data_IF_259341091931
#
_entry.id   IF_259341091931
#
_cell.length_a   1.000
_cell.length_b   1.000
_cell.length_c   1.000
_cell.angle_alpha   90.00
_cell.angle_beta   90.00
_cell.angle_gamma   90.00
#
_symmetry.space_group_name_H-M   'P 1'
#
loop_
_entity.id
_entity.type
_entity.pdbx_description
1 polymer ?
#
# COMPACT_ATOMS: atom_id res chain seq x y z
N UNK A 1 48.94 -4.63 -10.83
CA UNK A 1 47.69 -3.96 -10.39
C UNK A 1 47.01 -5.00 -9.29
N UNK A 2 47.08 -4.68 -8.17
CA UNK A 2 46.01 -5.62 -6.93
C UNK A 2 45.10 -4.98 -7.06
N UNK A 3 44.13 -5.81 -7.00
CA UNK A 3 43.15 -5.44 -7.20
C UNK A 3 42.18 -5.49 -5.36
N UNK A 4 42.35 -3.95 -5.28
CA UNK A 4 41.73 -3.06 -3.67
C UNK A 4 40.60 -3.79 -3.78
N UNK A 5 39.52 -3.52 -4.74
CA UNK A 5 38.38 -4.05 -4.36
C UNK A 5 38.08 -4.93 -3.46
N UNK A 6 37.57 -6.24 -3.88
CA UNK A 6 37.93 -7.32 -3.56
C UNK A 6 38.21 -7.59 -1.90
N UNK A 7 39.25 -6.86 -1.23
CA UNK A 7 39.47 -7.11 -0.18
C UNK A 7 38.84 -6.01 0.61
N UNK A 8 38.25 -4.98 0.67
CA UNK A 8 37.74 -4.19 0.81
C UNK A 8 36.32 -3.99 1.35
N UNK A 9 35.12 -4.92 0.44
CA UNK A 9 34.31 -4.91 1.01
C UNK A 9 33.06 -6.03 1.87
N UNK A 10 34.25 -7.34 2.00
CA UNK A 10 33.86 -8.25 3.22
C UNK A 10 34.19 -7.63 4.82
N UNK A 11 35.14 -6.83 4.82
CA UNK A 11 35.60 -6.16 6.11
C UNK A 11 34.49 -4.75 6.00
N UNK A 12 34.43 -3.94 5.02
CA UNK A 12 33.15 -3.17 5.51
C UNK A 12 31.99 -3.54 5.80
N UNK A 13 30.93 -4.69 5.38
CA UNK A 13 30.38 -5.12 5.67
C UNK A 13 30.26 -5.72 7.26
N UNK A 14 31.37 -6.19 7.53
CA UNK A 14 31.42 -6.64 9.16
C UNK A 14 31.79 -5.37 10.09
N UNK A 15 32.39 -4.65 9.20
CA UNK A 15 32.41 -3.35 10.40
C UNK A 15 31.34 -2.44 10.42
N UNK A 16 30.61 -2.11 8.87
CA UNK A 16 29.30 -0.90 9.06
C UNK A 16 27.90 -1.71 8.61
N UNK A 17 28.15 -3.08 8.61
CA UNK A 17 26.76 -3.68 8.27
C UNK A 17 25.97 -3.64 9.20
N UNK A 18 24.86 -3.60 9.13
CA UNK A 18 24.10 -4.21 9.60
C UNK A 18 23.22 -5.27 9.71
N UNK A 19 22.85 -6.54 10.83
CA UNK A 19 22.53 -7.68 10.53
C UNK A 19 20.67 -7.52 10.20
N UNK A 20 20.95 -8.15 8.68
CA UNK A 20 19.51 -8.07 8.33
C UNK A 20 18.67 -9.22 7.64
N UNK A 21 17.18 -9.51 7.60
CA UNK A 21 16.76 -10.43 6.50
C UNK A 21 16.15 -10.21 5.14
N UNK A 22 16.35 -10.88 3.87
CA UNK A 22 16.33 -10.36 2.85
C UNK A 22 14.96 -11.43 2.52
N UNK A 23 13.45 -10.97 2.40
CA UNK A 23 13.01 -11.69 1.78
C UNK A 23 12.46 -11.29 0.72
N UNK A 24 12.60 -12.31 -0.55
CA UNK A 24 11.83 -12.20 -2.05
C UNK A 24 10.51 -12.10 -1.85
N UNK A 25 9.67 -11.60 -2.87
CA UNK A 25 8.24 -11.33 -2.81
C UNK A 25 8.02 -13.15 -3.44
N UNK A 26 7.01 -13.76 -2.50
CA UNK A 26 6.98 -14.67 -2.60
C UNK A 26 8.34 -16.15 -2.11
N UNK A 27 9.33 -15.82 -1.84
CA UNK A 27 10.53 -16.15 -1.26
C UNK A 27 10.67 -16.61 0.00
N UNK A 28 11.61 -17.67 0.62
CA UNK A 28 12.29 -17.66 1.67
C UNK A 28 13.43 -16.56 2.24
N UNK A 29 13.03 -16.33 3.72
CA UNK A 29 14.12 -15.25 4.57
C UNK A 29 15.41 -15.88 4.17
N UNK A 30 16.40 -14.99 4.13
CA UNK A 30 17.89 -15.08 3.98
C UNK A 30 18.52 -14.27 5.08
N UNK A 31 19.44 -14.50 5.60
CA UNK A 31 20.52 -13.75 6.19
C UNK A 31 21.26 -13.00 5.69
N UNK A 32 21.52 -11.62 5.99
CA UNK A 32 22.43 -10.72 5.08
C UNK A 32 22.77 -9.85 5.98
N UNK A 33 23.83 -8.70 5.34
CA UNK A 33 24.34 -7.62 6.18
C UNK A 33 23.91 -6.76 4.60
N UNK A 34 23.16 -5.88 5.13
CA UNK A 34 23.31 -4.44 4.65
C UNK A 34 23.90 -3.44 5.28
N UNK A 35 24.78 -2.51 4.42
CA UNK A 35 25.10 -0.71 4.59
C UNK A 35 23.96 -0.29 4.17
N UNK A 36 23.59 0.66 5.17
CA UNK A 36 22.74 1.54 4.83
C UNK A 36 23.00 3.14 4.60
N UNK A 37 22.57 3.64 3.69
CA UNK A 37 22.91 4.72 2.60
C UNK A 37 21.58 5.39 2.57
N UNK A 38 21.83 7.13 2.92
CA UNK A 38 21.14 8.04 2.52
C UNK A 38 19.99 8.12 4.12
N UNK A 39 18.58 8.16 3.45
CA UNK A 39 17.60 8.41 4.64
C UNK A 39 17.31 9.70 5.48
N UNK A 40 18.43 10.20 5.72
CA UNK A 40 18.84 11.73 6.30
C UNK A 40 18.65 11.08 7.76
N UNK A 41 18.14 12.76 8.36
CA UNK A 41 17.94 12.58 9.92
C UNK A 41 16.52 11.90 10.21
N UNK A 42 16.55 10.77 11.26
CA UNK A 42 14.99 10.47 11.47
C UNK A 42 14.64 11.53 12.17
N UNK A 43 12.89 11.39 11.64
CA UNK A 43 12.04 12.00 11.98
C UNK A 43 11.11 11.41 13.19
N UNK A 44 10.71 12.10 14.18
CA UNK A 44 9.87 11.19 15.21
C UNK A 44 8.41 11.52 15.20
N UNK A 45 7.40 10.71 14.77
CA UNK A 45 6.20 10.82 14.89
C UNK A 45 5.49 10.08 16.41
N UNK A 46 5.70 10.84 17.59
CA UNK A 46 5.24 10.07 18.68
C UNK A 46 6.00 8.89 18.79
N UNK A 47 5.58 7.93 18.42
CA UNK A 47 5.99 6.25 18.51
C UNK A 47 6.97 6.50 17.11
N UNK A 48 6.44 6.50 15.91
CA UNK A 48 6.82 6.17 14.57
C UNK A 48 8.23 6.59 14.19
N UNK A 49 8.99 6.22 13.85
CA UNK A 49 10.29 6.81 12.96
C UNK A 49 10.31 6.65 11.85
N UNK A 50 10.19 7.83 11.37
CA UNK A 50 10.27 8.00 9.91
C UNK A 50 11.81 8.69 9.04
N UNK A 51 12.24 7.88 7.83
CA UNK A 51 13.21 8.65 7.24
C UNK A 51 12.53 9.34 5.80
N UNK A 52 13.05 10.85 5.86
CA UNK A 52 12.40 11.86 4.94
C UNK A 52 12.93 12.06 3.51
N UNK A 53 14.23 11.25 3.42
CA UNK A 53 14.59 11.37 2.20
C UNK A 53 15.36 10.02 1.76
N UNK A 54 15.55 9.94 0.06
CA UNK A 54 15.48 8.50 -0.27
C UNK A 54 16.83 7.23 0.77
N UNK A 55 16.33 6.63 0.31
CA UNK A 55 17.11 5.74 1.56
C UNK A 55 17.37 4.11 0.46
N UNK A 56 18.63 3.96 0.20
CA UNK A 56 19.26 2.61 -0.40
C UNK A 56 19.96 1.99 0.96
N UNK A 57 20.21 0.25 0.26
CA UNK A 57 20.72 -0.58 1.20
C UNK A 57 21.49 -1.28 0.23
N UNK A 58 23.04 -0.74 0.65
CA UNK A 58 24.02 -1.73 -0.09
C UNK A 58 24.01 -3.12 0.47
N UNK A 59 24.17 -4.25 -0.18
CA UNK A 59 23.95 -5.52 -0.16
C UNK A 59 24.93 -6.86 -0.85
N UNK A 60 25.57 -7.43 -0.32
CA UNK A 60 27.07 -8.33 -0.78
C UNK A 60 25.90 -9.27 -2.29
N UNK A 61 26.34 -9.39 -2.97
CA UNK A 61 25.94 -9.93 -3.97
C UNK A 61 25.62 -11.34 -3.44
N UNK A 62 27.29 -11.76 -2.59
CA UNK A 62 27.32 -13.28 -2.19
C UNK A 62 25.82 -13.72 -1.51
N UNK A 63 25.25 -13.17 -0.61
CA UNK A 63 24.23 -12.86 0.42
C UNK A 63 22.61 -12.83 -0.33
N UNK A 64 22.85 -11.94 -1.36
CA UNK A 64 21.56 -11.58 -2.20
C UNK A 64 22.11 -11.40 -3.27
N UNK A 65 22.08 -12.75 -3.96
CA UNK A 65 22.29 -12.75 -5.07
C UNK A 65 21.72 -12.20 -6.57
N UNK A 66 20.37 -12.11 -6.20
CA UNK A 66 19.12 -11.43 -7.28
C UNK A 66 18.04 -10.81 -6.81
N UNK A 67 18.31 -9.29 -5.55
CA UNK A 67 17.79 -8.61 -4.94
C UNK A 67 16.92 -8.21 -6.16
N UNK A 68 15.44 -7.90 -5.85
CA UNK A 68 14.07 -7.42 -7.16
C UNK A 68 13.07 -6.50 -6.11
N UNK A 69 12.63 -5.64 -7.32
CA UNK A 69 11.56 -4.98 -6.44
C UNK A 69 10.65 -5.76 -6.20
N UNK A 70 10.04 -5.08 -4.65
CA UNK A 70 8.91 -5.74 -3.89
C UNK A 70 9.60 -6.60 -3.24
N UNK A 71 10.77 -7.37 -2.99
CA UNK A 71 11.72 -7.76 -2.05
C UNK A 71 11.23 -6.91 -0.41
N UNK A 72 12.03 -7.82 0.49
CA UNK A 72 11.87 -6.94 1.63
C UNK A 72 12.82 -7.15 2.46
N UNK A 73 13.84 -6.01 3.45
CA UNK A 73 15.26 -6.16 4.14
C UNK A 73 14.04 -5.90 5.35
N UNK A 74 14.02 -6.70 6.56
CA UNK A 74 13.95 -6.96 7.91
C UNK A 74 15.38 -6.31 8.85
N UNK A 75 15.91 -5.21 8.97
CA UNK A 75 16.41 -4.73 10.11
C UNK A 75 16.08 -4.53 11.08
N UNK A 76 16.51 -5.57 12.35
CA UNK A 76 15.81 -4.97 13.44
C UNK A 76 14.01 -5.43 13.19
N UNK A 77 13.23 -4.50 14.03
CA UNK A 77 12.00 -4.28 14.10
C UNK A 77 11.59 -3.65 12.95
N UNK A 78 12.24 -2.90 12.18
CA UNK A 78 12.07 -1.99 10.72
C UNK A 78 12.06 -2.84 10.08
N UNK A 79 10.88 -2.90 8.62
CA UNK A 79 10.80 -3.47 7.52
C UNK A 79 10.99 -2.34 6.00
N UNK A 80 11.49 -2.82 4.53
CA UNK A 80 11.87 -1.71 4.13
C UNK A 80 11.93 -2.70 2.71
N UNK A 81 11.07 -2.06 1.96
CA UNK A 81 10.86 -2.55 0.40
C UNK A 81 11.29 -2.10 -0.42
N UNK A 82 12.16 -2.96 -1.31
CA UNK A 82 12.92 -2.43 -2.31
C UNK A 82 11.83 -1.97 -3.45
N UNK A 83 11.79 -0.89 -3.96
CA UNK A 83 10.85 -0.28 -4.89
C UNK A 83 11.15 0.49 -6.11
N UNK A 84 12.44 0.04 -6.64
CA UNK A 84 13.36 0.07 -7.69
C UNK A 84 13.99 -1.26 -8.70
N UNK A 85 14.54 -1.40 -9.59
CA UNK A 85 15.63 -2.34 -9.81
C UNK A 85 16.35 -1.90 -9.11
N UNK A 86 17.24 -2.90 -8.53
CA UNK A 86 18.42 -3.24 -7.77
C UNK A 86 19.53 -2.55 -8.91
N UNK A 87 20.69 -2.36 -8.60
CA UNK A 87 21.84 -1.94 -9.68
C UNK A 87 23.06 -2.36 -8.92
N UNK A 88 23.78 -2.56 -9.71
CA UNK A 88 25.73 -2.15 -9.35
C UNK A 88 26.07 -0.86 -9.23
N UNK A 89 27.00 -0.78 -8.61
CA UNK A 89 27.52 0.97 -8.50
C UNK A 89 28.01 1.00 -9.49
N UNK A 90 28.07 2.04 -10.04
CA UNK A 90 29.47 2.32 -11.40
C UNK A 90 30.59 1.83 -10.98
N UNK A 91 31.05 1.97 -9.59
CA UNK A 91 32.54 1.71 -9.14
C UNK A 91 32.50 0.63 -8.25
N UNK A 92 31.88 -0.58 -9.05
CA UNK A 92 31.55 -1.94 -8.80
C UNK A 92 31.80 -2.54 -9.89
N UNK A 93 32.69 -2.60 -10.64
CA UNK A 93 33.53 -3.18 -11.62
C UNK A 93 32.93 -4.64 -12.19
N UNK A 94 33.25 -5.66 -10.43
CA UNK A 94 33.16 -6.89 -10.03
C UNK A 94 31.66 -7.35 -9.53
N UNK A 95 31.02 -6.44 -9.34
CA UNK A 95 29.65 -6.58 -9.23
C UNK A 95 29.58 -7.37 -7.86
N UNK A 96 30.13 -6.77 -6.81
CA UNK A 96 30.47 -7.80 -5.57
C UNK A 96 29.21 -7.15 -4.71
N UNK A 97 28.35 -6.46 -4.86
CA UNK A 97 27.55 -5.61 -3.66
C UNK A 97 26.57 -4.67 -4.77
N UNK A 98 25.35 -5.07 -4.04
CA UNK A 98 23.97 -4.41 -4.87
C UNK A 98 23.64 -3.18 -4.02
N UNK A 99 23.17 -1.96 -5.01
CA UNK A 99 22.44 -1.21 -4.06
C UNK A 99 20.95 -1.20 -4.55
N UNK A 100 20.28 -1.05 -3.55
CA UNK A 100 18.70 -1.29 -2.88
C UNK A 100 18.20 -0.14 -3.02
N UNK A 101 18.01 0.42 -3.96
CA UNK A 101 16.36 1.93 -3.50
C UNK A 101 15.22 1.29 -2.69
N UNK A 102 15.38 1.71 -1.50
CA UNK A 102 14.40 1.00 -0.78
C UNK A 102 13.29 2.16 0.14
N UNK A 103 11.93 1.87 0.26
CA UNK A 103 11.40 2.15 1.24
C UNK A 103 10.77 1.53 2.49
N UNK A 104 10.74 2.52 3.67
CA UNK A 104 10.47 2.09 4.93
C UNK A 104 8.78 1.78 4.94
N UNK A 105 8.51 1.17 5.88
CA UNK A 105 6.74 0.81 5.89
C UNK A 105 6.57 -0.18 5.83
N UNK A 106 5.03 -0.85 6.16
CA UNK A 106 4.36 -1.68 5.52
C UNK A 106 3.22 -1.35 4.46
N UNK A 107 3.05 -2.26 3.46
CA UNK A 107 2.17 -2.13 2.91
C UNK A 107 1.03 -2.27 3.11
N UNK A 108 -0.09 -1.15 2.76
CA UNK A 108 -1.26 -0.09 2.98
C UNK A 108 -1.99 -0.58 1.79
N UNK A 109 -3.63 -0.69 2.07
CA UNK A 109 -4.47 0.32 1.14
C UNK A 109 -5.34 1.17 2.20
N UNK A 110 -5.01 2.46 1.46
CA UNK A 110 -5.53 3.59 1.76
C UNK A 110 -6.64 4.01 0.74
N UNK A 111 -7.76 4.19 1.70
CA UNK A 111 -9.45 4.46 0.78
C UNK A 111 -9.33 5.79 0.99
N UNK A 112 -9.67 6.53 -0.18
CA UNK A 112 -9.94 8.29 0.18
C UNK A 112 -11.47 8.66 0.03
N UNK A 113 -12.24 8.28 0.87
CA UNK A 113 -13.86 8.13 0.83
C UNK A 113 -14.33 10.06 0.32
N UNK A 114 -15.27 9.90 -0.23
CA UNK A 114 -15.77 11.26 -0.91
C UNK A 114 -17.55 11.12 -1.02
N UNK A 115 -17.84 12.57 -0.84
CA UNK A 115 -19.52 12.30 -0.50
C UNK A 115 -20.25 11.53 0.66
N UNK A 116 -21.14 11.74 1.02
CA UNK A 116 -22.09 11.01 1.88
C UNK A 116 -23.17 10.36 1.38
N UNK A 117 -23.81 9.46 2.28
CA UNK A 117 -24.79 8.90 2.23
C UNK A 117 -24.21 7.83 0.88
N UNK A 118 -25.77 8.58 -0.30
CA UNK A 118 -26.36 7.85 -1.50
C UNK A 118 -24.91 8.71 -2.36
N UNK A 119 -24.69 9.44 -1.95
CA UNK A 119 -23.25 9.63 -3.34
C UNK A 119 -21.86 9.48 -2.51
N UNK A 120 -22.12 8.56 -1.87
CA UNK A 120 -20.86 8.56 -1.09
C UNK A 120 -19.87 7.20 -2.10
N UNK A 121 -18.52 7.71 -2.16
CA UNK A 121 -17.68 6.74 -3.33
C UNK A 121 -16.45 6.59 -2.49
N UNK A 122 -15.59 5.41 -2.32
CA UNK A 122 -16.15 4.09 -2.41
C UNK A 122 -17.65 3.48 -1.81
N UNK A 123 -18.44 3.01 -2.53
CA UNK A 123 -19.61 2.38 -1.22
C UNK A 123 -19.40 1.49 -0.33
N UNK A 124 -20.19 1.69 0.50
CA UNK A 124 -20.07 0.60 1.67
C UNK A 124 -20.95 -0.80 1.47
N UNK A 125 -20.41 -1.54 1.88
CA UNK A 125 -21.11 -2.87 2.10
C UNK A 125 -19.87 -4.10 1.89
N UNK A 126 -20.66 -5.50 1.48
CA UNK A 126 -19.44 -6.54 1.64
C UNK A 126 -20.43 -7.47 0.97
N UNK A 127 -19.87 -8.85 1.17
CA UNK A 127 -20.42 -10.41 0.22
C UNK A 127 -21.20 -10.36 -1.12
N UNK A 128 -20.69 -8.97 -2.34
CA UNK A 128 -20.80 -8.49 -3.24
C UNK A 128 -21.61 -9.85 -4.44
N UNK A 129 -22.56 -9.96 -4.74
CA UNK A 129 -22.83 -10.96 -5.62
C UNK A 129 -23.77 -10.12 -6.93
N UNK A 130 -23.90 -11.21 -8.02
CA UNK A 130 -25.08 -10.91 -9.04
C UNK A 130 -26.52 -10.31 -8.62
N UNK A 131 -27.02 -9.59 -8.47
CA UNK A 131 -28.38 -9.68 -8.10
C UNK A 131 -29.67 -10.35 -8.97
N UNK A 132 -28.87 -10.11 -9.94
CA UNK A 132 -29.98 -10.51 -11.40
C UNK A 132 -28.70 -11.46 -12.17
N UNK A 133 -29.38 -12.31 -13.04
CA UNK A 133 -28.97 -13.06 -14.26
C UNK A 133 -28.23 -12.39 -15.62
N UNK A 134 -27.21 -12.41 -15.72
CA UNK A 134 -26.96 -11.17 -16.82
C UNK A 134 -26.81 -12.07 -17.99
N UNK A 135 -26.80 -11.97 -19.36
CA UNK A 135 -26.07 -13.08 -20.50
C UNK A 135 -24.80 -12.59 -21.05
N UNK A 136 -23.85 -13.50 -22.00
CA UNK A 136 -23.32 -12.87 -22.60
C UNK A 136 -23.24 -11.77 -23.25
N UNK A 137 -22.91 -10.59 -23.49
CA UNK A 137 -22.84 -9.87 -24.24
C UNK A 137 -23.30 -8.20 -23.43
N UNK A 138 -23.72 -8.52 -22.28
CA UNK A 138 -24.46 -7.81 -21.82
C UNK A 138 -23.31 -6.58 -21.36
N UNK A 139 -23.61 -5.30 -20.93
CA UNK A 139 -22.80 -3.81 -20.67
C UNK A 139 -23.82 -3.39 -19.54
N UNK A 140 -24.17 -3.85 -19.26
CA UNK A 140 -24.84 -3.41 -17.73
C UNK A 140 -25.01 -4.58 -16.82
N UNK A 141 -24.59 -4.30 -15.28
CA UNK A 141 -25.35 -5.86 -14.25
C UNK A 141 -25.73 -5.54 -13.06
N UNK A 142 -26.42 -6.06 -12.59
CA UNK A 142 -27.03 -5.28 -11.05
C UNK A 142 -26.20 -6.23 -10.26
N UNK A 143 -26.10 -5.51 -9.07
CA UNK A 143 -25.18 -6.12 -8.06
C UNK A 143 -25.69 -5.92 -6.76
N UNK A 144 -25.85 -6.99 -5.95
CA UNK A 144 -26.46 -6.89 -4.39
C UNK A 144 -25.21 -7.26 -3.47
N UNK A 145 -25.43 -6.60 -2.18
CA UNK A 145 -24.35 -7.04 -0.88
C UNK A 145 -25.36 -7.15 0.22
N UNK A 146 -24.53 -7.16 1.31
CA UNK A 146 -24.98 -7.01 2.49
C UNK A 146 -24.71 -5.48 2.88
N UNK A 147 -25.37 -4.73 3.39
CA UNK A 147 -25.42 -3.64 4.40
C UNK A 147 -25.20 -2.50 3.00
N UNK A 148 -25.50 -2.80 1.55
CA UNK A 148 -25.21 -1.31 0.84
C UNK A 148 -25.56 -0.15 0.65
N UNK A 149 -25.14 0.46 0.26
CA UNK A 149 -25.10 2.34 0.52
C UNK A 149 -23.86 2.65 -0.22
N UNK A 150 -23.92 3.94 -0.83
CA UNK A 150 -22.99 4.95 -1.60
C UNK A 150 -23.35 4.25 -3.42
N UNK A 151 -22.44 4.58 -4.05
CA UNK A 151 -22.48 5.07 -5.32
C UNK A 151 -21.09 4.26 -6.20
N UNK A 152 -21.57 3.21 -7.07
CA UNK A 152 -20.21 3.32 -7.77
C UNK A 152 -19.92 4.00 -9.02
N UNK A 153 -19.24 4.42 -8.88
CA UNK A 153 -18.20 5.15 -9.99
C UNK A 153 -17.52 4.45 -11.22
N UNK A 154 -17.31 5.64 -12.76
CA UNK A 154 -16.66 5.42 -13.62
C UNK A 154 -15.18 5.10 -13.35
N UNK A 155 -14.43 4.06 -13.51
CA UNK A 155 -13.59 3.87 -13.09
C UNK A 155 -13.13 2.74 -11.57
N UNK A 156 -13.84 2.52 -11.09
CA UNK A 156 -14.13 1.36 -10.25
C UNK A 156 -14.20 0.32 -10.56
N UNK A 157 -13.90 -0.68 -10.35
CA UNK A 157 -13.62 -2.65 -10.98
C UNK A 157 -14.70 -3.54 -10.55
N UNK A 158 -14.80 -4.27 -11.13
CA UNK A 158 -15.93 -5.03 -10.68
C UNK A 158 -14.96 -6.69 -11.63
N UNK A 159 -14.80 -7.37 -10.46
CA UNK A 159 -14.58 -9.09 -10.70
C UNK A 159 -15.32 -10.51 -10.83
N UNK A 160 -16.22 -10.81 -11.70
CA UNK A 160 -16.85 -11.68 -11.94
C UNK A 160 -15.74 -13.07 -12.31
N UNK A 161 -15.71 -14.29 -11.16
CA UNK A 161 -14.86 -15.27 -12.18
C UNK A 161 -13.43 -14.81 -12.30
N UNK A 162 -12.62 -14.80 -13.20
CA UNK A 162 -11.48 -14.32 -13.35
C UNK A 162 -11.60 -13.02 -14.40
N UNK A 163 -12.28 -12.60 -14.81
CA UNK A 163 -12.32 -11.10 -15.66
C UNK A 163 -13.04 -9.78 -14.79
N UNK A 164 -12.28 -9.27 -15.36
CA UNK A 164 -11.97 -7.53 -14.58
C UNK A 164 -12.50 -6.78 -15.58
N UNK A 165 -13.97 -6.14 -15.16
CA UNK A 165 -14.44 -5.29 -15.71
C UNK A 165 -14.22 -3.70 -15.26
N UNK A 166 -14.79 -2.96 -15.99
CA UNK A 166 -14.60 -1.28 -15.29
C UNK A 166 -15.77 -0.55 -15.39
N UNK A 167 -16.19 -0.01 -14.24
CA UNK A 167 -17.98 0.66 -14.11
C UNK A 167 -17.46 1.71 -15.14
N UNK A 168 -18.77 2.04 -15.87
CA UNK A 168 -18.64 2.99 -17.17
C UNK A 168 -19.38 4.39 -16.57
N UNK A 169 -20.47 3.84 -15.68
CA UNK A 169 -21.81 4.52 -15.37
C UNK A 169 -21.90 5.20 -13.96
N UNK A 170 -22.14 6.28 -13.45
CA UNK A 170 -22.33 6.03 -11.71
C UNK A 170 -23.81 5.70 -11.52
N UNK A 171 -23.26 4.65 -10.65
CA UNK A 171 -24.75 4.03 -10.26
C UNK A 171 -25.06 3.77 -8.83
N UNK A 172 -26.13 4.64 -7.77
CA UNK A 172 -26.72 4.69 -6.76
C UNK A 172 -26.69 3.72 -5.83
N UNK A 173 -26.65 2.94 -5.30
CA UNK A 173 -27.02 1.88 -4.14
C UNK A 173 -28.82 2.28 -3.98
N UNK A 174 -29.90 1.59 -4.31
CA UNK A 174 -30.66 1.49 -3.58
C UNK A 174 -31.09 -0.16 -3.52
N UNK A 175 -32.61 -0.07 -2.23
CA UNK A 175 -32.99 -1.44 -1.48
C UNK A 175 -31.64 -2.62 -1.42
N UNK A 176 -30.52 -2.15 -1.49
CA UNK A 176 -29.75 -2.99 -0.88
C UNK A 176 -28.73 -3.67 -1.99
N UNK A 177 -28.76 -3.13 -3.63
CA UNK A 177 -28.31 -3.02 -4.49
C UNK A 177 -27.83 -2.08 -5.75
N UNK A 178 -27.02 -2.15 -6.59
CA UNK A 178 -26.49 -1.19 -7.54
C UNK A 178 -27.67 -1.85 -8.77
N UNK A 179 -28.38 -1.09 -9.68
CA UNK A 179 -29.10 -1.70 -10.56
C UNK A 179 -28.86 -0.82 -11.74
N UNK A 180 -28.16 -1.71 -12.89
CA UNK A 180 -27.84 -1.36 -14.14
C UNK A 180 -26.63 -0.46 -13.87
N UNK A 181 -25.72 -1.02 -13.53
CA UNK A 181 -24.56 -0.67 -13.21
C UNK A 181 -23.49 -1.29 -14.48
N UNK A 182 -23.34 -0.12 -15.25
CA UNK A 182 -22.62 -0.17 -16.61
C UNK A 182 -21.01 -0.54 -16.54
N UNK A 183 -20.80 -1.89 -17.61
CA UNK A 183 -19.99 -2.25 -17.59
C UNK A 183 -18.89 -2.21 -18.88
N UNK A 184 -17.54 -2.38 -18.60
CA UNK A 184 -16.25 -2.47 -19.70
C UNK A 184 -15.42 -3.15 -19.69
N UNK A 185 -14.93 -4.40 -20.62
CA UNK A 185 -16.02 -4.88 -21.72
C UNK A 185 -17.20 -5.30 -21.99
N UNK A 186 -17.81 -5.45 -22.31
CA UNK A 186 -19.47 -6.68 -21.85
C UNK A 186 -18.76 -7.96 -21.28
N UNK A 187 -20.11 -8.37 -20.93
CA UNK A 187 -19.70 -9.71 -20.12
C UNK A 187 -19.44 -10.85 -21.49
N UNK A 188 -18.00 -11.35 -20.74
CA UNK A 188 -17.39 -12.14 -21.97
C UNK A 188 -18.13 -13.71 -22.21
N UNK A 189 -18.87 -14.09 -20.80
CA UNK A 189 -19.89 -14.98 -20.80
C UNK A 189 -21.01 -14.85 -19.25
N UNK A 190 -22.39 -16.00 -19.68
CA UNK A 190 -22.87 -15.12 -18.79
C UNK A 190 -22.89 -15.40 -17.37
N UNK A 191 -23.70 -14.69 -16.96
CA UNK A 191 -23.14 -14.68 -15.09
C UNK A 191 -24.48 -15.07 -14.66
N UNK A 192 -24.40 -16.09 -13.09
CA UNK A 192 -25.98 -16.16 -12.83
C UNK A 192 -26.22 -15.78 -11.80
N UNK A 193 -27.26 -14.97 -11.43
CA UNK A 193 -27.56 -14.53 -9.80
C UNK A 193 -27.03 -15.22 -8.94
N UNK A 194 -26.50 -15.04 -7.73
CA UNK A 194 -25.76 -15.12 -6.69
C UNK A 194 -24.03 -15.38 -7.15
N UNK A 195 -23.62 -15.48 -8.27
CA UNK A 195 -22.22 -15.52 -8.89
C UNK A 195 -21.44 -14.24 -8.04
N UNK A 196 -20.64 -14.54 -7.25
CA UNK A 196 -19.77 -13.84 -6.63
C UNK A 196 -19.16 -12.85 -7.12
N UNK A 197 -19.24 -11.66 -6.31
CA UNK A 197 -18.68 -10.29 -7.30
C UNK A 197 -17.26 -10.05 -6.31
N UNK A 198 -16.36 -9.42 -6.96
CA UNK A 198 -15.01 -8.79 -5.82
C UNK A 198 -15.34 -7.20 -6.76
N UNK A 199 -15.57 -5.93 -5.85
CA UNK A 199 -15.22 -4.82 -6.32
C UNK A 199 -13.99 -4.18 -5.14
N UNK A 200 -13.13 -3.58 -6.46
CA UNK A 200 -12.15 -2.70 -6.01
C UNK A 200 -12.81 -1.46 -6.62
N UNK A 201 -11.65 -0.24 -6.10
CA UNK A 201 -12.18 0.95 -6.17
C UNK A 201 -11.26 1.81 -6.88
N UNK A 202 -11.52 2.69 -7.88
CA UNK A 202 -10.43 3.74 -8.25
C UNK A 202 -9.88 4.76 -6.73
N UNK A 203 -10.11 4.80 -6.14
CA UNK A 203 -9.80 5.39 -5.04
C UNK A 203 -9.13 4.30 -3.86
N UNK A 204 -9.06 3.47 -3.79
CA UNK A 204 -8.15 2.23 -3.08
C UNK A 204 -6.66 2.55 -3.91
N UNK A 205 -5.96 2.77 -2.87
CA UNK A 205 -4.09 3.75 -3.18
C UNK A 205 -3.62 2.71 -1.62
N UNK A 206 -2.77 1.29 -3.00
CA UNK A 206 -1.64 0.75 -2.17
C UNK A 206 -0.26 2.12 -1.74
N UNK A 207 -0.43 1.74 -0.67
CA UNK A 207 0.68 2.74 -0.47
C UNK A 207 1.56 2.06 0.54
N UNK A 208 2.79 2.34 0.94
CA UNK A 208 3.60 2.28 2.29
C UNK A 208 3.36 3.26 3.19
N UNK A 209 3.05 2.40 4.57
CA UNK A 209 2.71 3.75 5.62
C UNK A 209 3.43 3.17 6.90
N UNK A 210 4.28 4.33 7.69
CA UNK A 210 4.72 4.16 9.34
C UNK A 210 3.43 3.31 10.42
N UNK A 211 3.48 3.04 10.82
CA UNK A 211 2.58 2.11 11.73
C UNK A 211 3.65 2.03 13.15
N UNK A 212 2.35 2.26 14.31
CA UNK A 212 2.63 2.01 15.81
C UNK A 212 1.65 1.45 16.36
N UNK A 213 1.50 0.49 16.79
CA UNK A 213 0.33 0.32 17.33
C UNK A 213 0.71 0.63 19.16
N UNK A 214 -0.83 1.70 20.20
CA UNK A 214 -0.29 1.44 21.01
C UNK A 214 -0.90 0.28 22.20
N UNK A 215 -0.13 -0.57 22.16
CA UNK A 215 -0.91 -1.49 23.58
C UNK A 215 -0.55 -0.78 25.05
N UNK A 216 -0.18 0.44 25.61
CA UNK A 216 -0.34 0.97 26.81
C UNK A 216 -0.60 2.49 26.00
N UNK A 217 -1.27 3.31 26.99
CA UNK A 217 -1.98 4.66 27.63
C UNK A 217 -0.74 5.24 26.64
N UNK A 218 -0.58 6.33 26.21
CA UNK A 218 0.59 7.06 25.68
C UNK A 218 -0.77 8.29 25.89
N UNK A 219 -0.46 9.09 27.18
CA UNK A 219 -1.12 10.63 28.21
C UNK A 219 -1.25 11.77 26.87
N UNK A 220 -2.68 11.58 26.64
CA UNK A 220 -3.11 12.26 25.68
C UNK A 220 -4.67 12.14 25.17
N UNK A 221 -5.22 12.40 24.18
CA UNK A 221 -6.51 11.98 23.71
C UNK A 221 -6.71 10.75 22.42
N UNK A 222 -5.33 10.11 22.90
CA UNK A 222 -5.30 8.44 21.98
C UNK A 222 -5.88 7.49 23.07
N UNK A 223 -6.63 7.07 22.16
CA UNK A 223 -8.40 6.08 22.59
C UNK A 223 -7.70 4.78 22.83
N UNK A 224 -7.56 4.10 23.85
CA UNK A 224 -7.24 2.00 23.95
C UNK A 224 -7.75 1.98 22.55
N UNK A 225 -7.12 0.84 21.62
CA UNK A 225 -7.42 0.46 20.33
C UNK A 225 -7.31 1.13 19.39
N UNK A 226 -6.92 2.05 19.46
CA UNK A 226 -6.55 2.74 18.45
C UNK A 226 -5.29 2.59 17.31
N UNK A 227 -5.08 2.72 16.10
CA UNK A 227 -3.91 2.45 15.59
C UNK A 227 -3.02 3.86 14.95
N UNK A 228 -1.92 3.96 15.34
CA UNK A 228 -1.45 5.64 14.56
C UNK A 228 -0.80 4.80 13.19
N UNK A 229 -1.11 5.82 12.02
CA UNK A 229 -0.49 5.48 10.56
C UNK A 229 -0.05 6.58 10.15
N UNK A 230 1.03 6.86 10.00
CA UNK A 230 2.17 8.18 8.86
C UNK A 230 1.66 7.76 7.93
N UNK A 231 1.42 8.27 7.03
CA UNK A 231 1.73 8.54 5.02
C UNK A 231 2.47 9.35 5.07
N UNK A 232 3.71 9.36 4.15
CA UNK A 232 4.09 10.16 3.64
C UNK A 232 3.38 10.66 2.11
N UNK A 233 3.57 12.30 1.77
CA UNK A 233 2.56 12.97 0.83
C UNK A 233 3.23 12.41 -0.59
N UNK A 234 4.26 12.33 -0.84
CA UNK A 234 4.76 12.29 -1.95
C UNK A 234 4.22 10.31 -2.31
N UNK A 235 4.16 9.85 -1.10
CA UNK A 235 3.34 8.11 -1.17
C UNK A 235 1.94 8.00 -1.74
N UNK A 236 1.45 9.24 -0.79
CA UNK A 236 -0.47 8.91 -1.86
C UNK A 236 -0.27 9.48 -3.11
N UNK A 237 0.46 11.21 -3.47
CA UNK A 237 0.54 11.72 -4.93
C UNK A 237 1.17 10.64 -5.55
N UNK A 238 2.25 9.75 -5.34
CA UNK A 238 2.76 8.92 -6.52
C UNK A 238 1.42 7.61 -6.68
N UNK A 239 1.18 7.17 -5.82
CA UNK A 239 -0.50 6.17 -5.91
C UNK A 239 -1.34 6.88 -6.48
N UNK A 240 -1.56 8.28 -7.12
CA UNK A 240 -2.33 9.22 -7.45
C UNK A 240 -3.41 9.95 -6.75
N UNK A 241 -3.34 9.96 -5.38
CA UNK A 241 -4.32 10.19 -4.70
C UNK A 241 -4.09 11.79 -4.37
N UNK A 242 -5.08 12.56 -4.94
CA UNK A 242 -5.03 14.25 -5.12
C UNK A 242 -5.63 14.58 -3.39
N UNK A 243 -6.49 13.94 -3.06
CA UNK A 243 -7.20 14.58 -1.54
C UNK A 243 -6.80 14.22 -0.61
N UNK A 244 -6.29 14.96 0.39
CA UNK A 244 -5.86 15.29 2.01
C UNK A 244 -6.60 14.14 2.40
N UNK A 245 -6.00 13.33 3.08
CA UNK A 245 -6.56 12.30 4.13
C UNK A 245 -7.66 12.88 5.28
N UNK A 246 -8.51 12.52 5.82
CA UNK A 246 -9.63 13.16 6.17
C UNK A 246 -10.36 12.08 7.24
N UNK A 247 -11.26 12.53 8.12
CA UNK A 247 -12.17 11.56 8.76
C UNK A 247 -12.69 10.82 7.92
N UNK A 248 -13.05 9.36 8.23
CA UNK A 248 -14.24 8.54 7.46
C UNK A 248 -13.44 7.66 6.02
N UNK A 249 -11.84 8.24 6.10
CA UNK A 249 -11.23 7.47 5.31
C UNK A 249 -10.91 6.35 6.01
N UNK A 250 -10.48 4.98 5.03
CA UNK A 250 -10.24 3.42 5.62
C UNK A 250 -9.03 3.34 5.05
N UNK A 251 -8.56 2.52 6.16
CA UNK A 251 -7.36 2.15 5.83
C UNK A 251 -6.78 0.53 5.91
N UNK A 252 -6.84 -0.12 4.99
CA UNK A 252 -6.36 -1.78 5.36
C UNK A 252 -5.42 -2.07 5.21
N UNK A 253 -5.08 -2.90 6.50
CA UNK A 253 -4.12 -3.50 6.78
C UNK A 253 -3.68 -4.61 7.21
N UNK A 254 -3.26 -5.72 6.96
CA UNK A 254 -3.52 -7.17 7.04
C UNK A 254 -5.13 -7.55 7.04
N UNK A 255 -5.24 -7.34 5.70
CA UNK A 255 -7.32 -7.45 5.78
C UNK A 255 -7.86 -7.18 6.48
N UNK A 256 -7.40 -6.28 7.48
CA UNK A 256 -8.24 -5.62 8.54
C UNK A 256 -8.80 -4.14 8.09
N UNK A 257 -10.17 -3.40 7.94
CA UNK A 257 -10.27 -2.46 7.46
C UNK A 257 -10.00 -1.68 9.02
N UNK A 258 -9.40 0.20 9.05
CA UNK A 258 -9.80 0.76 10.17
C UNK A 258 -10.49 2.36 9.38
N UNK A 259 -11.34 2.64 9.93
CA UNK A 259 -12.20 4.11 9.72
C UNK A 259 -10.81 4.89 10.53
N UNK A 260 -10.80 6.27 9.61
CA UNK A 260 -9.59 7.28 10.01
C UNK A 260 -10.67 8.16 10.77
N UNK A 261 -10.17 8.03 11.90
CA UNK A 261 -11.19 9.26 13.18
C UNK A 261 -10.02 10.64 13.42
N UNK A 262 -9.33 10.65 13.03
CA UNK A 262 -8.76 12.10 12.64
C UNK A 262 -7.30 11.89 11.65
N UNK A 263 -7.29 12.78 11.42
CA UNK A 263 -6.28 13.12 10.12
C UNK A 263 -5.30 14.51 10.38
N UNK A 264 -4.27 14.36 10.47
CA UNK A 264 -3.33 15.48 10.69
C UNK A 264 -1.99 15.79 9.91
N UNK A 265 -2.03 17.27 9.17
CA UNK A 265 -1.44 17.55 8.47
C UNK A 265 0.04 17.71 9.12
N UNK A 266 1.05 17.12 8.30
CA UNK A 266 2.54 17.33 8.97
C UNK A 266 3.30 18.42 8.28
N UNK A 267 3.38 19.11 8.31
CA UNK A 267 4.35 20.34 7.43
C UNK A 267 5.52 20.88 7.25
N UNK A 268 6.36 21.05 5.90
CA UNK A 268 7.80 21.08 5.88
C UNK A 268 7.47 22.30 4.77
N UNK A 269 7.69 23.79 5.20
CA UNK A 269 7.14 24.94 4.43
C UNK A 269 5.58 25.13 4.62
N UNK A 270 5.49 25.59 3.49
CA UNK A 270 3.74 25.63 3.07
C UNK A 270 3.19 24.32 2.54
N UNK A 271 3.68 22.83 2.28
CA UNK A 271 3.17 21.80 2.09
C UNK A 271 3.31 20.86 2.93
N UNK A 272 2.05 20.06 3.36
CA UNK A 272 1.88 18.69 4.25
C UNK A 272 2.95 18.08 3.37
N UNK A 273 4.07 17.52 4.19
CA UNK A 273 4.94 16.40 3.47
C UNK A 273 4.55 14.99 4.53
N UNK A 274 3.70 14.46 5.36
CA UNK A 274 3.63 13.27 5.88
C UNK A 274 2.03 14.15 6.35
N UNK A 275 1.00 12.48 6.44
CA UNK A 275 -0.06 12.56 7.44
C UNK A 275 -0.13 11.80 8.47
N UNK A 276 -0.78 11.98 10.00
CA UNK A 276 -0.89 11.47 11.12
C UNK A 276 -2.04 11.08 11.24
N UNK A 277 -2.34 9.78 11.20
CA UNK A 277 -3.63 9.10 10.79
C UNK A 277 -3.91 8.40 12.05
N UNK A 278 -5.38 8.88 12.53
CA UNK A 278 -5.55 8.25 14.05
C UNK A 278 -6.75 7.24 13.36
N UNK A 279 -6.84 5.83 13.50
CA UNK A 279 -7.26 4.56 12.94
C UNK A 279 -8.03 4.10 14.05
N UNK A 280 -9.51 3.52 13.91
CA UNK A 280 -9.95 2.77 14.69
C UNK A 280 -11.05 1.64 14.09
#
# INVERSE_FOLDING_TARGET
>A
MIDFDRFAVAPSFLTFGEAATYTPSGGSPTPCRVIREGGGKPVKFGPVTVYLSSLSFDVRASEVPDPAAGGVFRVGAMAYTITGTPYHPEDDPHGLVWSCGVLWGAPILYRSVSGEGRDQNPPRGSEWAMAAPAPAGAVSIDIAGTLVGGQLRPGDRVTIGAVVYTITTSTTAASGRFDGAGIAPALAAPAAAGAPVTLTFARDYPVLAGMAGYDDAMAGAVVTGTRRIIIMQDRLTAAGCTNAPKPGDVVTFEGQPFAVVAATALYQGAAPFAWDLQCK
#
